data_IF_650422494024
#
_entry.id   IF_650422494024
#
_cell.length_a   1.000
_cell.length_b   1.000
_cell.length_c   1.000
_cell.angle_alpha   90.00
_cell.angle_beta   90.00
_cell.angle_gamma   90.00
#
_symmetry.space_group_name_H-M   'P 1'
#
loop_
_entity.id
_entity.type
_entity.pdbx_description
1 polymer ?
#
# COMPACT_ATOMS: atom_id res chain seq x y z
N UNK A 1 15.18 11.36 28.72
CA UNK A 1 13.52 10.41 28.93
C UNK A 1 14.13 9.46 27.93
N UNK A 2 13.56 8.54 28.64
CA UNK A 2 13.95 7.22 27.14
C UNK A 2 12.76 7.29 26.27
N UNK A 3 13.42 6.92 24.99
CA UNK A 3 11.99 6.88 24.07
C UNK A 3 11.19 5.87 24.43
N UNK A 4 10.07 6.48 24.34
CA UNK A 4 8.65 5.21 24.22
C UNK A 4 8.82 4.48 23.01
N UNK A 5 9.58 3.71 23.08
CA UNK A 5 9.50 2.80 21.90
C UNK A 5 7.93 2.30 22.06
N UNK A 6 7.13 2.72 21.06
CA UNK A 6 5.83 2.16 21.40
C UNK A 6 5.58 0.83 20.00
N UNK A 7 5.51 -0.52 21.01
CA UNK A 7 5.95 -1.87 20.59
C UNK A 7 5.18 -2.08 18.97
N UNK A 8 5.86 -2.38 17.81
CA UNK A 8 4.72 -1.83 16.48
C UNK A 8 4.01 -3.36 16.64
N UNK A 9 2.83 -2.83 16.09
CA UNK A 9 1.83 -4.35 15.99
C UNK A 9 2.61 -5.57 15.13
N UNK A 10 3.53 -5.42 14.37
CA UNK A 10 4.15 -6.83 13.93
C UNK A 10 5.43 -7.00 14.74
N UNK A 11 6.03 -6.69 15.87
CA UNK A 11 6.69 -6.81 17.21
C UNK A 11 6.65 -8.45 18.08
N UNK A 12 4.79 -8.55 17.56
CA UNK A 12 4.06 -9.72 18.06
C UNK A 12 5.29 -10.89 17.65
N UNK A 13 5.87 -11.81 19.22
CA UNK A 13 6.36 -12.91 18.68
C UNK A 13 5.84 -14.09 18.18
N UNK A 14 4.27 -14.29 18.03
CA UNK A 14 3.64 -14.93 17.40
C UNK A 14 3.30 -14.67 15.53
N UNK A 15 2.67 -12.97 15.27
CA UNK A 15 2.69 -12.70 14.31
C UNK A 15 3.93 -12.73 13.88
N UNK A 16 5.38 -12.36 14.50
CA UNK A 16 6.45 -12.35 13.50
C UNK A 16 7.03 -13.90 13.50
N UNK A 17 6.80 -14.90 14.26
CA UNK A 17 7.09 -16.56 13.68
C UNK A 17 6.23 -16.63 12.33
N UNK A 18 5.13 -16.25 12.44
CA UNK A 18 4.20 -16.89 10.96
C UNK A 18 5.05 -15.74 9.65
N UNK A 19 4.86 -14.40 10.07
CA UNK A 19 4.67 -13.61 9.11
C UNK A 19 6.20 -14.19 8.03
N UNK A 20 7.37 -14.56 8.74
CA UNK A 20 9.10 -14.25 8.47
C UNK A 20 8.68 -15.67 7.30
N UNK A 21 7.85 -16.90 7.62
CA UNK A 21 7.85 -17.91 6.94
C UNK A 21 6.88 -17.97 5.72
N UNK A 22 5.24 -16.87 6.13
CA UNK A 22 4.57 -16.45 4.97
C UNK A 22 4.97 -16.16 4.08
N UNK A 23 5.46 -16.45 2.61
CA UNK A 23 6.23 -15.90 1.38
C UNK A 23 4.48 -15.10 0.59
N UNK A 24 4.85 -13.79 0.22
CA UNK A 24 3.95 -13.12 -0.38
C UNK A 24 4.39 -12.80 -1.84
N UNK A 25 5.64 -12.96 -2.04
CA UNK A 25 6.39 -13.22 -3.60
C UNK A 25 7.36 -14.72 -3.09
N UNK A 26 8.38 -14.39 -4.43
CA UNK A 26 9.54 -15.74 -4.72
C UNK A 26 10.37 -15.04 -3.99
N UNK A 27 10.63 -13.63 -3.38
CA UNK A 27 11.62 -12.68 -2.36
C UNK A 27 11.13 -12.41 -1.06
N UNK A 28 10.01 -12.31 -0.92
CA UNK A 28 9.46 -11.56 0.23
C UNK A 28 8.58 -12.25 0.88
N UNK A 29 8.79 -12.20 2.98
CA UNK A 29 8.03 -12.53 3.43
C UNK A 29 7.35 -11.55 3.84
N UNK A 30 6.22 -12.35 4.54
CA UNK A 30 4.99 -10.67 4.97
C UNK A 30 5.65 -9.96 5.74
N UNK A 31 6.64 -10.76 6.97
CA UNK A 31 7.67 -9.82 7.63
C UNK A 31 8.31 -8.93 6.86
N UNK A 32 8.72 -9.09 6.27
CA UNK A 32 9.46 -8.10 4.81
C UNK A 32 8.61 -6.80 4.55
N UNK A 33 7.90 -7.04 4.23
CA UNK A 33 6.74 -6.46 3.29
C UNK A 33 5.96 -5.49 4.37
N UNK A 34 5.38 -5.77 5.57
CA UNK A 34 4.81 -4.95 6.75
C UNK A 34 6.02 -3.84 7.46
N UNK A 35 7.16 -4.43 7.42
CA UNK A 35 8.34 -3.35 8.17
C UNK A 35 8.87 -2.74 6.84
N UNK A 36 8.33 -2.48 5.98
CA UNK A 36 9.14 -1.71 4.50
C UNK A 36 7.29 -0.81 3.92
N UNK A 37 8.06 0.77 3.42
CA UNK A 37 6.86 1.80 3.22
C UNK A 37 6.39 1.40 1.98
N UNK A 38 4.97 1.79 2.12
CA UNK A 38 4.07 1.12 0.55
C UNK A 38 4.93 1.72 -0.62
N UNK A 39 5.85 3.06 -0.12
CA UNK A 39 6.04 3.54 -1.38
C UNK A 39 7.76 2.72 -2.11
N UNK A 40 8.07 1.98 -1.12
CA UNK A 40 9.14 0.98 -1.58
C UNK A 40 8.60 -0.53 -1.61
N UNK A 41 7.38 -0.75 -1.75
CA UNK A 41 6.70 -2.15 -2.20
C UNK A 41 5.97 -1.95 -3.21
N UNK A 42 5.10 -1.03 -3.74
CA UNK A 42 4.27 -1.05 -4.91
C UNK A 42 4.73 -2.02 -6.36
N UNK A 43 5.81 -1.84 -6.37
CA UNK A 43 6.80 -2.03 -7.78
C UNK A 43 7.33 -3.80 -7.33
N UNK A 44 7.03 -4.59 -6.27
CA UNK A 44 7.48 -5.69 -5.85
C UNK A 44 6.31 -6.65 -5.75
N UNK A 45 5.20 -5.98 -5.51
CA UNK A 45 4.15 -7.40 -5.44
C UNK A 45 3.09 -7.05 -6.49
N UNK A 46 2.47 -7.83 -7.16
CA UNK A 46 1.33 -8.28 -8.15
C UNK A 46 0.50 -8.17 -7.01
N UNK A 47 -0.82 -7.90 -7.99
CA UNK A 47 -2.16 -8.30 -7.60
C UNK A 47 -2.78 -9.54 -7.44
N UNK A 48 -2.31 -10.62 -7.52
CA UNK A 48 -2.21 -12.09 -7.50
C UNK A 48 -1.25 -12.16 -5.58
N UNK A 49 -0.41 -11.86 -5.67
CA UNK A 49 0.31 -11.93 -4.59
C UNK A 49 -0.47 -11.41 -3.44
N UNK A 50 -1.34 -10.50 -3.53
CA UNK A 50 -1.51 -9.99 -2.30
C UNK A 50 -3.42 -10.76 -2.66
N UNK A 51 -3.71 -11.31 -4.00
CA UNK A 51 -5.00 -12.30 -3.58
C UNK A 51 -5.08 -13.28 -2.89
N UNK A 52 -3.66 -13.99 -3.38
CA UNK A 52 -3.26 -15.49 -2.50
C UNK A 52 -3.28 -15.10 -0.97
N UNK A 53 -2.62 -13.82 -0.53
CA UNK A 53 -2.69 -13.35 0.85
C UNK A 53 -4.21 -13.09 1.63
N UNK A 54 -4.90 -12.48 0.84
CA UNK A 54 -6.95 -12.13 1.18
C UNK A 54 -7.36 -13.56 1.27
N UNK A 55 -7.14 -14.30 0.62
CA UNK A 55 -7.63 -15.79 0.31
C UNK A 55 -6.99 -16.79 1.12
N UNK A 56 -6.53 -16.90 1.83
CA UNK A 56 -5.52 -17.45 2.91
C UNK A 56 -6.31 -17.76 4.43
N UNK A 57 -6.68 -18.94 4.34
CA UNK A 57 -8.06 -19.22 6.06
C UNK A 57 -7.09 -19.68 6.92
N UNK A 58 -6.23 -19.67 6.81
CA UNK A 58 -5.54 -20.02 8.85
C UNK A 58 -5.01 -18.86 9.08
N UNK A 59 -5.55 -18.02 9.77
CA UNK A 59 -5.33 -17.43 10.63
C UNK A 59 -5.39 -17.49 12.57
N UNK A 60 -6.26 -18.09 12.70
CA UNK A 60 -6.47 -18.82 13.39
C UNK A 60 -5.93 -18.62 14.88
N UNK A 61 -4.52 -18.97 14.48
CA UNK A 61 -3.80 -18.62 15.86
C UNK A 61 -2.41 -17.05 15.98
N UNK A 62 -3.26 -16.60 14.86
CA UNK A 62 -2.61 -15.22 14.79
C UNK A 62 -3.27 -14.24 16.50
N UNK A 63 -2.61 -13.30 16.64
CA UNK A 63 -2.87 -12.14 18.20
C UNK A 63 -4.55 -11.59 16.78
N UNK A 64 -5.30 -11.21 17.63
CA UNK A 64 -6.37 -10.46 17.07
C UNK A 64 -5.81 -9.10 16.68
N UNK A 65 -6.59 -8.45 15.45
CA UNK A 65 -6.39 -7.42 14.98
C UNK A 65 -4.75 -7.49 13.86
N UNK A 66 -3.49 -8.15 14.12
CA UNK A 66 -2.51 -8.42 13.28
C UNK A 66 -2.91 -9.04 11.83
N UNK A 67 -3.89 -9.77 11.79
CA UNK A 67 -4.19 -9.69 10.15
C UNK A 67 -5.26 -8.78 9.74
N UNK A 68 -5.82 -8.08 10.66
CA UNK A 68 -6.57 -6.73 9.76
C UNK A 68 -5.48 -5.55 9.39
N UNK A 69 -4.55 -5.55 10.39
CA UNK A 69 -3.09 -4.77 10.57
C UNK A 69 -2.59 -4.66 8.79
N UNK A 70 -2.08 -6.00 8.63
CA UNK A 70 -1.47 -6.60 7.74
C UNK A 70 -2.22 -6.81 6.34
N UNK A 71 -3.46 -6.67 6.16
CA UNK A 71 -4.84 -6.20 5.28
C UNK A 71 -4.42 -5.09 4.76
N UNK A 72 -4.54 -3.68 5.86
CA UNK A 72 -4.36 -2.81 5.65
C UNK A 72 -3.34 -2.47 4.95
N UNK A 73 -2.44 -2.66 5.71
CA UNK A 73 -1.57 -2.15 5.08
C UNK A 73 -0.62 -2.48 3.42
N UNK A 74 -1.29 -3.81 3.41
CA UNK A 74 -0.71 -4.68 1.90
C UNK A 74 -2.15 -3.76 1.10
N UNK A 75 -3.27 -3.45 2.01
CA UNK A 75 -4.20 -2.94 0.76
C UNK A 75 -3.85 -1.33 0.55
N UNK A 76 -2.91 -0.45 1.23
CA UNK A 76 -1.99 0.61 1.33
C UNK A 76 -0.95 0.39 -0.15
N UNK A 77 -0.29 -0.75 -0.10
CA UNK A 77 0.69 -0.89 -1.16
C UNK A 77 0.30 -1.15 -2.37
N UNK A 78 -0.61 -1.76 -2.39
CA UNK A 78 -1.64 -2.03 -3.48
C UNK A 78 -2.64 -1.11 -4.29
N UNK A 79 -3.23 -0.16 -3.79
CA UNK A 79 -3.95 0.85 -4.10
C UNK A 79 -3.20 2.43 -4.37
N UNK A 80 -2.05 2.43 -3.71
CA UNK A 80 -0.82 2.92 -3.95
C UNK A 80 -0.10 2.69 -5.19
N UNK A 81 0.45 1.77 -5.58
CA UNK A 81 0.75 1.29 -7.23
C UNK A 81 -0.62 2.07 -8.25
N UNK A 82 -1.88 1.35 -7.89
CA UNK A 82 -2.79 1.43 -8.50
C UNK A 82 -2.91 2.88 -9.22
N UNK A 83 -3.56 3.79 -7.50
CA UNK A 83 -3.19 5.35 -7.88
C UNK A 83 -2.48 6.16 -8.44
N UNK A 84 -1.17 5.49 -8.50
CA UNK A 84 0.10 6.47 -9.49
C UNK A 84 -0.18 5.78 -10.79
N UNK A 85 -0.02 5.14 -11.05
CA UNK A 85 -0.51 4.26 -12.71
C UNK A 85 -1.60 5.19 -13.39
N UNK A 86 -2.81 5.33 -12.36
CA UNK A 86 -3.96 6.08 -12.97
C UNK A 86 -4.27 7.68 -13.00
N UNK A 87 -3.58 8.24 -11.91
CA UNK A 87 -3.38 9.52 -11.60
C UNK A 87 -3.01 10.57 -12.80
N UNK A 88 -1.78 10.06 -13.57
CA UNK A 88 -1.61 10.67 -14.51
C UNK A 88 -2.34 11.68 -15.20
N UNK A 89 -3.38 11.14 -15.87
CA UNK A 89 -4.25 11.44 -16.91
C UNK A 89 -5.16 12.45 -16.37
N UNK A 90 -5.60 12.43 -15.51
CA UNK A 90 -6.44 12.84 -14.55
C UNK A 90 -5.94 14.17 -13.99
N UNK A 91 -4.34 14.27 -13.83
CA UNK A 91 -3.56 15.28 -13.07
C UNK A 91 -3.16 16.45 -14.48
N UNK A 92 -3.10 15.30 -15.43
CA UNK A 92 -2.92 16.49 -17.05
C UNK A 92 -4.34 17.36 -17.30
N UNK A 93 -5.18 16.83 -17.32
CA UNK A 93 -6.86 17.33 -17.44
C UNK A 93 -6.61 18.64 -16.30
N UNK A 94 -6.59 18.34 -15.09
CA UNK A 94 -7.14 18.83 -13.99
C UNK A 94 -5.78 20.26 -14.34
N UNK A 95 -4.97 20.07 -14.43
CA UNK A 95 -3.73 21.34 -14.83
C UNK A 95 -3.56 21.96 -15.91
N UNK A 96 -4.92 21.41 -16.66
CA UNK A 96 -5.56 21.71 -18.65
C UNK A 96 -3.98 21.54 -19.12
N UNK A 97 -3.73 20.65 -19.22
CA UNK A 97 -1.98 20.70 -19.83
C UNK A 97 -0.95 21.80 -19.45
N UNK A 98 -1.26 22.48 -18.78
CA UNK A 98 -0.24 23.38 -18.24
C UNK A 98 1.43 23.47 -17.94
N UNK A 99 1.01 22.11 -17.48
CA UNK A 99 2.08 21.24 -17.07
C UNK A 99 2.75 20.02 -17.82
N UNK A 100 4.26 19.95 -17.83
CA UNK A 100 4.75 19.48 -18.83
C UNK A 100 4.61 17.68 -17.89
N UNK A 101 4.74 16.66 -18.24
CA UNK A 101 4.35 15.11 -18.50
C UNK A 101 4.93 14.91 -16.96
N UNK A 102 6.62 15.29 -17.24
CA UNK A 102 7.46 15.43 -16.24
C UNK A 102 7.31 15.90 -14.85
N UNK A 103 6.81 16.95 -14.79
CA UNK A 103 6.24 17.59 -13.80
C UNK A 103 5.38 17.08 -13.19
N UNK A 104 4.30 16.91 -13.78
CA UNK A 104 2.81 16.05 -13.47
C UNK A 104 3.78 14.32 -12.26
N UNK A 105 4.30 13.59 -13.64
CA UNK A 105 5.28 12.59 -12.66
C UNK A 105 5.31 13.07 -11.32
N UNK A 106 6.28 13.82 -11.22
CA UNK A 106 7.18 14.72 -10.32
C UNK A 106 6.39 14.69 -8.86
N UNK A 107 5.06 15.22 -8.77
CA UNK A 107 3.65 15.44 -8.10
C UNK A 107 3.66 14.14 -7.74
N UNK A 108 2.93 13.42 -8.28
CA UNK A 108 2.54 11.80 -8.37
C UNK A 108 2.87 10.95 -7.38
N UNK A 109 4.43 11.18 -7.94
CA UNK A 109 5.71 10.68 -6.97
C UNK A 109 5.51 10.87 -5.46
N UNK A 110 5.15 12.03 -5.17
CA UNK A 110 5.29 13.10 -3.86
C UNK A 110 4.19 12.58 -2.98
N UNK A 111 2.36 12.50 -3.56
CA UNK A 111 1.77 12.26 -2.88
C UNK A 111 1.20 10.83 -1.98
N UNK A 112 0.93 11.72 -1.37
CA UNK A 112 -0.46 10.02 -0.33
C UNK A 112 -1.32 9.46 -1.32
N UNK A 113 -1.54 8.46 -0.88
CA UNK A 113 -2.60 7.38 -1.34
C UNK A 113 -4.11 8.31 -1.20
N UNK A 114 -4.30 9.20 -0.38
CA UNK A 114 -5.73 9.79 -0.10
C UNK A 114 -5.47 11.00 -1.30
N UNK A 115 -4.69 11.59 -1.37
CA UNK A 115 -4.33 12.52 -2.63
C UNK A 115 -4.22 11.95 -3.83
N UNK A 116 -3.67 11.02 -4.33
CA UNK A 116 -4.05 10.57 -5.20
C UNK A 116 -5.04 9.84 -6.00
N UNK A 117 -6.04 9.14 -5.01
CA UNK A 117 -7.26 9.21 -4.75
C UNK A 117 -8.03 9.87 -5.26
N UNK A 118 -7.98 11.62 -4.82
CA UNK A 118 -8.69 12.44 -4.97
C UNK A 118 -8.47 13.11 -6.07
N UNK A 119 -7.07 13.10 -6.63
CA UNK A 119 -7.05 13.05 -8.11
C UNK A 119 -7.57 12.30 -8.81
N UNK A 120 -7.80 11.05 -8.72
CA UNK A 120 -8.35 10.01 -9.94
C UNK A 120 -9.67 9.86 -10.24
N UNK A 121 -10.43 10.74 -9.23
CA UNK A 121 -11.82 11.05 -9.14
C UNK A 121 -11.94 12.47 -9.20
N UNK A 122 -11.21 13.24 -9.46
CA UNK A 122 -11.46 14.85 -9.40
C UNK A 122 -12.64 15.01 -11.04
N UNK A 123 -12.77 14.25 -11.56
CA UNK A 123 -13.48 14.01 -12.66
C UNK A 123 -15.30 13.55 -12.57
N UNK A 124 -15.46 12.51 -12.06
CA UNK A 124 -16.12 11.89 -11.24
C UNK A 124 -17.53 12.73 -10.45
N UNK A 125 -17.38 14.13 -10.38
CA UNK A 125 -18.08 14.89 -10.04
C UNK A 125 -19.10 15.80 -10.64
N UNK A 126 -19.02 15.37 -12.10
CA UNK A 126 -19.83 16.05 -13.12
C UNK A 126 -20.73 14.81 -13.38
N UNK A 127 -21.90 15.41 -12.65
CA UNK A 127 -23.16 14.56 -13.04
C UNK A 127 -23.77 13.18 -12.29
N UNK A 128 -24.02 13.03 -10.88
CA UNK A 128 -24.99 12.27 -11.12
C UNK A 128 -26.26 12.86 -10.95
#
# INVERSE_FOLDING_TARGET
>A
MPANIQKRWYDDEKFSGWAKVYMLSKSLSLYDVVQLKPEEMEKQLTCSDYFAFACFDDYKDLPEGTTEASAVHLSEIMARRFFREWALEPLLKLTRYQLPILCCEMIINKLMNKDLYSICFADTSINL
#
